data_IF_172922892441
#
_entry.id   IF_172922892441
#
_cell.length_a   1.000
_cell.length_b   1.000
_cell.length_c   1.000
_cell.angle_alpha   90.00
_cell.angle_beta   90.00
_cell.angle_gamma   90.00
#
_symmetry.space_group_name_H-M   'P 1'
#
loop_
_entity.id
_entity.type
_entity.pdbx_description
1 polymer ?
#
# COMPACT_ATOMS: atom_id res chain seq x y z
N UNK A 1 -37.25 -1.54 -14.06
CA UNK A 1 -36.74 -2.37 -14.92
C UNK A 1 -35.12 -2.53 -14.10
N UNK A 2 -35.28 -3.86 -13.79
CA UNK A 2 -33.88 -4.18 -13.06
C UNK A 2 -32.73 -4.64 -14.01
N UNK A 3 -32.13 -4.05 -13.67
CA UNK A 3 -30.68 -4.41 -14.46
C UNK A 3 -30.10 -5.41 -13.65
N UNK A 4 -29.73 -6.62 -14.31
CA UNK A 4 -29.41 -7.66 -13.75
C UNK A 4 -27.99 -7.13 -13.16
N UNK A 5 -27.14 -7.84 -12.00
CA UNK A 5 -26.05 -7.94 -11.78
C UNK A 5 -25.07 -9.07 -12.57
N UNK A 6 -24.27 -8.51 -13.58
CA UNK A 6 -23.35 -8.95 -14.24
C UNK A 6 -22.49 -9.96 -13.21
N UNK A 7 -23.42 -11.09 -13.04
CA UNK A 7 -22.47 -12.16 -12.62
C UNK A 7 -20.73 -12.67 -13.72
N UNK A 8 -19.76 -12.18 -13.03
CA UNK A 8 -18.52 -12.22 -13.68
C UNK A 8 -18.37 -13.87 -13.72
N UNK A 9 -18.62 -14.37 -14.52
CA UNK A 9 -18.37 -15.50 -15.20
C UNK A 9 -16.43 -15.76 -14.82
N UNK A 10 -16.65 -16.97 -13.31
CA UNK A 10 -15.09 -17.32 -12.93
C UNK A 10 -14.99 -18.45 -13.86
N UNK A 11 -13.99 -18.11 -15.00
CA UNK A 11 -13.38 -18.84 -15.60
C UNK A 11 -12.69 -20.19 -14.96
N UNK A 12 -13.52 -21.55 -15.46
CA UNK A 12 -12.78 -22.73 -14.53
C UNK A 12 -10.99 -22.33 -14.03
N UNK A 13 -10.96 -23.14 -12.62
CA UNK A 13 -9.91 -22.82 -12.50
C UNK A 13 -9.15 -24.28 -12.07
N UNK A 14 -8.22 -24.36 -13.01
CA UNK A 14 -7.43 -25.17 -12.88
C UNK A 14 -6.52 -25.60 -12.21
N UNK A 15 -6.33 -26.63 -11.80
CA UNK A 15 -4.67 -26.81 -10.84
C UNK A 15 -3.72 -27.64 -11.35
N UNK A 16 -2.73 -27.18 -11.46
CA UNK A 16 -1.39 -27.41 -11.87
C UNK A 16 0.13 -27.94 -10.49
N UNK A 17 -0.05 -28.75 -10.86
CA UNK A 17 1.00 -29.60 -10.02
C UNK A 17 2.42 -30.29 -10.07
N UNK A 18 3.51 -29.68 -9.66
CA UNK A 18 4.84 -30.32 -10.53
C UNK A 18 6.33 -30.02 -9.46
N UNK A 19 7.29 -29.92 -9.92
CA UNK A 19 8.64 -29.98 -9.37
C UNK A 19 8.95 -28.92 -9.94
N UNK A 20 9.71 -27.49 -9.47
CA UNK A 20 10.14 -26.42 -9.95
C UNK A 20 11.81 -26.62 -10.23
N UNK A 21 11.65 -26.93 -11.55
CA UNK A 21 13.11 -27.40 -12.65
C UNK A 21 14.33 -25.80 -12.04
N UNK A 22 13.64 -25.06 -12.24
CA UNK A 22 14.21 -23.51 -12.29
C UNK A 22 13.43 -22.54 -11.66
N UNK A 23 14.07 -21.50 -10.87
CA UNK A 23 13.04 -19.80 -10.48
C UNK A 23 13.94 -18.76 -12.34
N UNK A 24 13.49 -18.58 -12.73
CA UNK A 24 13.63 -17.64 -13.90
C UNK A 24 13.68 -16.32 -13.33
N UNK A 25 12.97 -16.00 -12.13
CA UNK A 25 12.82 -14.61 -11.38
C UNK A 25 12.07 -14.96 -10.18
N UNK A 26 12.90 -14.16 -9.74
CA UNK A 26 11.96 -13.98 -8.02
C UNK A 26 12.40 -12.61 -7.46
N UNK A 27 11.35 -11.89 -7.40
CA UNK A 27 11.45 -10.18 -6.58
C UNK A 27 11.18 -10.77 -5.17
N UNK A 28 11.93 -10.53 -4.25
CA UNK A 28 11.55 -10.39 -2.73
C UNK A 28 10.86 -9.90 -2.00
N UNK A 29 10.86 -8.21 -2.77
CA UNK A 29 9.77 -7.30 -1.97
C UNK A 29 8.71 -7.83 -2.07
N UNK A 30 8.00 -7.67 -3.47
CA UNK A 30 6.74 -8.22 -3.74
C UNK A 30 6.11 -9.84 -4.15
N UNK A 31 7.05 -10.73 -3.99
CA UNK A 31 6.80 -12.12 -3.94
C UNK A 31 7.12 -12.40 -5.35
N UNK A 32 6.91 -11.76 -6.83
CA UNK A 32 6.05 -12.31 -7.52
C UNK A 32 7.36 -12.89 -8.36
N UNK A 33 7.07 -14.24 -9.00
CA UNK A 33 7.98 -15.17 -9.20
C UNK A 33 7.24 -15.74 -10.89
N UNK A 34 8.45 -16.52 -11.41
CA UNK A 34 8.39 -16.82 -12.77
C UNK A 34 9.08 -17.96 -12.34
N UNK A 35 8.68 -19.23 -13.13
CA UNK A 35 9.23 -20.39 -12.60
C UNK A 35 9.07 -21.86 -13.43
N UNK A 36 9.56 -22.23 -14.13
CA UNK A 36 10.08 -23.38 -14.87
C UNK A 36 9.93 -24.76 -14.36
N UNK A 37 8.70 -25.08 -14.53
CA UNK A 37 7.72 -26.35 -13.71
C UNK A 37 7.90 -27.36 -14.58
N UNK A 38 8.67 -28.89 -13.97
CA UNK A 38 8.00 -29.80 -14.47
C UNK A 38 6.26 -30.84 -14.09
N UNK A 39 5.67 -29.87 -14.86
CA UNK A 39 4.48 -30.48 -14.32
C UNK A 39 4.09 -32.36 -14.44
N UNK A 40 2.85 -32.11 -14.11
CA UNK A 40 2.57 -33.61 -14.22
C UNK A 40 1.56 -33.34 -15.19
N UNK A 41 1.10 -34.47 -16.24
CA UNK A 41 0.38 -34.52 -17.63
C UNK A 41 0.95 -33.43 -18.64
N UNK A 42 2.34 -33.07 -18.63
CA UNK A 42 3.01 -32.33 -19.74
C UNK A 42 4.47 -32.74 -19.82
N UNK A 43 4.69 -32.72 -20.94
CA UNK A 43 6.06 -33.19 -21.72
C UNK A 43 7.24 -32.20 -21.44
N UNK A 44 6.52 -30.88 -21.73
CA UNK A 44 7.15 -30.08 -21.40
C UNK A 44 7.54 -29.31 -20.14
N UNK A 45 8.32 -28.10 -19.74
CA UNK A 45 8.43 -27.33 -18.96
C UNK A 45 7.41 -26.32 -18.74
N UNK A 46 6.77 -25.86 -17.62
CA UNK A 46 5.26 -24.91 -18.13
C UNK A 46 6.23 -24.07 -17.19
N UNK A 47 5.37 -22.81 -18.09
CA UNK A 47 6.42 -21.58 -17.12
C UNK A 47 5.22 -21.31 -16.11
N UNK A 48 5.16 -21.06 -15.10
CA UNK A 48 4.16 -20.50 -13.97
C UNK A 48 4.26 -19.29 -13.54
N UNK A 49 3.41 -17.85 -13.65
CA UNK A 49 3.68 -17.21 -13.02
C UNK A 49 3.06 -16.98 -11.55
N UNK A 50 3.33 -16.21 -11.00
CA UNK A 50 2.54 -16.02 -9.51
C UNK A 50 3.07 -15.44 -8.77
N UNK A 51 3.25 -15.18 -7.43
CA UNK A 51 3.97 -14.83 -6.24
C UNK A 51 4.22 -16.14 -5.08
N UNK A 52 5.16 -15.98 -4.51
CA UNK A 52 5.64 -16.86 -3.12
C UNK A 52 6.93 -16.02 -2.76
N UNK A 53 6.50 -16.13 -1.41
CA UNK A 53 7.65 -15.21 -0.52
C UNK A 53 8.92 -15.96 -0.60
N UNK A 54 8.79 -16.84 -0.66
CA UNK A 54 10.39 -17.94 -1.17
C UNK A 54 10.21 -18.92 -1.64
N UNK A 55 10.53 -19.41 -2.91
CA UNK A 55 11.10 -20.42 -3.60
C UNK A 55 12.11 -20.36 -4.20
N UNK A 56 12.40 -22.12 -4.17
CA UNK A 56 13.53 -22.84 -4.81
C UNK A 56 13.49 -23.63 -5.68
N UNK A 57 14.47 -24.05 -6.64
CA UNK A 57 14.61 -25.03 -7.21
C UNK A 57 14.36 -26.39 -6.47
N UNK A 58 13.86 -27.55 -7.14
CA UNK A 58 13.49 -29.15 -6.21
C UNK A 58 12.47 -28.69 -5.48
N UNK A 59 11.99 -28.11 -5.02
CA UNK A 59 10.25 -27.68 -4.61
C UNK A 59 9.01 -28.24 -5.02
N UNK A 60 8.01 -28.88 -4.60
CA UNK A 60 7.32 -29.15 -5.57
C UNK A 60 5.99 -28.38 -4.91
N UNK A 61 5.49 -28.18 -6.16
CA UNK A 61 4.39 -26.59 -6.30
C UNK A 61 3.04 -27.33 -6.31
N UNK A 62 2.01 -26.76 -5.93
CA UNK A 62 0.53 -26.88 -6.47
C UNK A 62 0.12 -25.50 -6.70
N UNK A 63 -0.88 -25.02 -7.59
CA UNK A 63 -0.90 -24.09 -7.73
C UNK A 63 -2.24 -24.03 -8.51
N UNK A 64 -3.07 -23.38 -8.21
CA UNK A 64 -4.30 -23.38 -8.83
C UNK A 64 -4.64 -21.45 -10.10
N UNK A 65 -5.16 -21.74 -10.76
CA UNK A 65 -5.29 -20.63 -11.89
C UNK A 65 -5.68 -20.68 -12.79
N UNK A 66 -5.09 -20.31 -14.07
CA UNK A 66 -5.59 -20.03 -15.31
C UNK A 66 -4.43 -20.37 -16.70
N UNK A 67 -4.62 -20.79 -17.60
CA UNK A 67 -3.49 -20.65 -18.66
C UNK A 67 -4.20 -19.02 -19.20
N UNK A 68 -2.54 -18.76 -19.64
CA UNK A 68 -2.89 -17.66 -20.48
C UNK A 68 -1.59 -17.15 -21.22
N UNK A 69 -2.12 -16.73 -22.75
CA UNK A 69 -1.40 -16.77 -23.82
C UNK A 69 -0.65 -15.31 -23.56
N UNK A 70 0.57 -15.44 -23.05
CA UNK A 70 1.28 -13.53 -23.44
C UNK A 70 2.08 -13.69 -24.97
N UNK A 71 1.87 -12.34 -25.27
CA UNK A 71 1.85 -12.48 -26.79
C UNK A 71 3.41 -12.34 -26.94
N UNK A 72 4.24 -12.58 -25.90
CA UNK A 72 5.87 -12.34 -25.33
C UNK A 72 6.71 -13.80 -25.09
N UNK A 73 5.42 -14.27 -24.30
CA UNK A 73 6.26 -15.20 -23.70
C UNK A 73 5.48 -16.48 -23.92
N UNK A 74 4.52 -16.43 -24.71
CA UNK A 74 3.79 -17.61 -25.18
C UNK A 74 2.72 -17.85 -24.19
N UNK A 75 2.46 -19.47 -24.19
CA UNK A 75 1.37 -20.21 -23.27
C UNK A 75 1.81 -20.31 -21.47
N UNK A 76 1.55 -19.55 -20.76
CA UNK A 76 1.80 -19.76 -19.42
C UNK A 76 0.88 -19.97 -18.33
N UNK A 77 1.28 -20.23 -17.32
CA UNK A 77 -0.17 -20.66 -16.40
C UNK A 77 -0.03 -19.64 -15.24
N UNK A 78 -0.83 -18.70 -15.14
CA UNK A 78 -0.89 -17.94 -14.39
C UNK A 78 -1.53 -18.17 -12.39
N UNK A 79 -0.88 -17.73 -12.08
CA UNK A 79 -0.98 -18.49 -10.64
C UNK A 79 -1.91 -17.61 -9.79
N UNK A 80 -3.32 -18.00 -9.23
CA UNK A 80 -4.04 -17.04 -8.43
C UNK A 80 -3.69 -17.46 -6.82
N UNK A 81 -3.15 -18.78 -6.68
CA UNK A 81 -2.62 -19.59 -5.26
C UNK A 81 -1.57 -20.44 -6.14
N UNK A 82 -0.80 -20.60 -4.97
CA UNK A 82 1.01 -21.51 -5.42
C UNK A 82 1.30 -21.48 -3.81
N UNK A 83 0.89 -22.64 -3.44
CA UNK A 83 1.37 -23.44 -2.44
C UNK A 83 2.83 -24.35 -2.67
N UNK A 84 3.91 -24.09 -2.31
CA UNK A 84 5.21 -24.70 -2.03
C UNK A 84 5.19 -25.98 -0.83
N UNK A 85 6.01 -27.14 -1.36
CA UNK A 85 5.90 -28.08 -0.38
C UNK A 85 7.52 -28.43 -0.40
N UNK A 86 8.57 -28.73 0.72
CA UNK A 86 9.53 -29.45 0.41
C UNK A 86 9.73 -30.82 -0.13
N UNK A 87 10.63 -31.00 -0.99
CA UNK A 87 10.84 -31.94 -1.57
C UNK A 87 10.51 -33.50 -0.68
N UNK A 88 10.42 -34.35 -1.20
CA UNK A 88 10.59 -35.84 -1.08
C UNK A 88 11.45 -36.86 -1.12
N UNK A 89 11.83 -36.25 -2.53
CA UNK A 89 12.83 -37.32 -3.35
C UNK A 89 14.42 -37.18 -2.78
N UNK A 90 15.32 -37.51 -2.98
CA UNK A 90 16.86 -37.60 -3.05
C UNK A 90 17.38 -36.57 -3.57
N UNK A 91 16.89 -36.59 -5.43
CA UNK A 91 17.12 -35.20 -6.26
C UNK A 91 16.54 -34.41 -6.35
N UNK A 92 15.87 -34.33 -5.90
CA UNK A 92 14.72 -32.57 -5.25
C UNK A 92 15.47 -32.18 -3.97
N UNK A 93 15.41 -32.74 -3.01
CA UNK A 93 16.35 -32.38 -2.09
C UNK A 93 17.91 -31.39 -2.10
N UNK A 94 18.46 -32.42 -2.81
CA UNK A 94 20.01 -31.85 -3.49
C UNK A 94 19.84 -30.90 -4.20
N UNK A 95 18.55 -30.31 -4.93
CA UNK A 95 18.22 -29.34 -5.63
C UNK A 95 18.12 -27.90 -5.31
N UNK A 96 17.24 -28.53 -4.03
CA UNK A 96 16.32 -27.33 -2.96
C UNK A 96 17.46 -26.95 -2.48
N UNK A 97 18.77 -27.67 -1.29
CA UNK A 97 19.82 -27.43 -0.64
C UNK A 97 20.83 -26.82 -1.12
N UNK A 98 20.89 -27.39 -2.45
CA UNK A 98 21.83 -26.41 -3.87
C UNK A 98 21.51 -25.02 -4.15
N UNK A 99 20.07 -24.56 -3.57
CA UNK A 99 19.57 -23.51 -3.88
C UNK A 99 20.30 -21.97 -3.81
N UNK A 100 20.55 -22.33 -2.27
CA UNK A 100 21.01 -21.15 -1.38
C UNK A 100 20.22 -20.83 -0.87
N UNK A 101 18.81 -21.68 -0.53
CA UNK A 101 17.57 -21.08 0.17
C UNK A 101 18.20 -21.01 1.85
N UNK A 102 18.76 -22.34 2.10
CA UNK A 102 19.37 -22.60 3.13
C UNK A 102 20.87 -21.92 3.58
N UNK A 103 20.87 -20.92 4.48
CA UNK A 103 22.25 -20.40 4.77
C UNK A 103 23.16 -21.44 5.46
N UNK A 104 24.22 -21.42 4.57
CA UNK A 104 25.57 -22.35 5.28
C UNK A 104 25.47 -23.34 4.23
N UNK A 105 24.47 -23.93 3.82
CA UNK A 105 24.54 -24.96 2.52
C UNK A 105 24.49 -24.79 1.20
N UNK A 106 25.84 -25.32 0.21
CA UNK A 106 26.18 -25.05 -1.00
C UNK A 106 25.77 -26.51 -2.11
N UNK A 107 25.98 -26.49 -2.91
CA UNK A 107 26.12 -27.23 -4.02
C UNK A 107 26.70 -28.71 -3.30
N UNK A 108 28.00 -28.21 -2.91
CA UNK A 108 28.70 -29.24 -2.18
C UNK A 108 28.72 -30.11 -0.91
N UNK A 109 28.39 -29.52 -0.34
CA UNK A 109 27.38 -29.57 1.03
C UNK A 109 26.16 -31.01 0.89
N UNK A 110 24.96 -29.62 -0.19
CA UNK A 110 23.86 -30.84 -0.26
C UNK A 110 24.03 -31.83 -0.83
N UNK A 111 24.97 -32.14 -1.71
CA UNK A 111 25.39 -33.66 -2.07
C UNK A 111 25.94 -34.26 -1.23
N UNK A 112 26.89 -34.14 -0.14
CA UNK A 112 27.52 -34.58 1.06
C UNK A 112 26.11 -35.36 1.95
N UNK A 113 25.59 -34.29 1.89
CA UNK A 113 23.86 -34.13 3.46
C UNK A 113 23.21 -35.36 2.52
N UNK A 114 22.81 -35.69 1.53
CA UNK A 114 22.08 -36.33 0.78
C UNK A 114 22.43 -37.42 0.60
N UNK A 115 23.71 -37.71 0.15
CA UNK A 115 24.71 -39.07 0.61
C UNK A 115 25.16 -39.81 1.71
N UNK A 116 24.92 -39.21 2.46
CA UNK A 116 24.74 -39.48 4.17
C UNK A 116 23.64 -39.94 4.76
N UNK A 117 22.60 -39.11 4.70
CA UNK A 117 21.29 -39.21 5.27
C UNK A 117 20.18 -39.41 4.45
N UNK A 118 20.30 -38.94 2.85
CA UNK A 118 19.20 -39.73 1.88
C UNK A 118 18.13 -38.95 1.78
N UNK A 119 16.69 -39.39 1.81
CA UNK A 119 15.22 -38.52 2.12
C UNK A 119 15.39 -38.01 3.27
N UNK A 120 15.93 -38.52 4.56
CA UNK A 120 16.12 -38.17 6.03
C UNK A 120 16.53 -36.91 6.22
N UNK A 121 17.09 -36.09 5.32
CA UNK A 121 17.93 -34.74 5.83
C UNK A 121 17.08 -33.50 6.39
N UNK A 122 15.91 -33.48 6.39
CA UNK A 122 15.11 -32.60 6.70
C UNK A 122 14.50 -32.77 8.01
N UNK A 123 14.51 -34.04 8.47
CA UNK A 123 14.08 -34.93 9.28
C UNK A 123 15.69 -34.84 10.77
N UNK A 124 16.83 -34.71 9.59
CA UNK A 124 17.77 -34.66 10.44
C UNK A 124 18.06 -33.32 10.87
N UNK A 125 17.89 -32.71 10.30
CA UNK A 125 18.00 -31.51 10.32
C UNK A 125 17.23 -30.70 11.24
N UNK A 126 15.73 -31.13 11.61
CA UNK A 126 14.54 -31.13 12.70
C UNK A 126 15.10 -31.41 14.14
N UNK A 127 15.03 -32.57 14.00
CA UNK A 127 15.06 -33.75 15.31
C UNK A 127 16.48 -33.85 15.65
N UNK A 128 17.74 -34.07 15.13
CA UNK A 128 18.77 -34.59 15.28
C UNK A 128 19.75 -33.93 14.35
N UNK A 129 19.94 -32.60 14.82
CA UNK A 129 20.85 -31.32 14.15
C UNK A 129 22.35 -31.42 14.40
N UNK A 130 22.79 -32.39 15.45
CA UNK A 130 24.17 -32.95 15.96
C UNK A 130 24.58 -33.61 15.20
N UNK A 131 23.41 -34.49 14.56
CA UNK A 131 24.55 -35.47 13.52
C UNK A 131 24.80 -34.78 11.64
N UNK A 132 24.18 -33.43 11.67
CA UNK A 132 24.82 -32.46 10.94
C UNK A 132 26.66 -33.13 10.69
N UNK A 133 27.36 -32.97 11.90
CA UNK A 133 28.53 -32.95 12.32
C UNK A 133 29.33 -34.25 12.01
N UNK A 134 28.37 -34.83 11.48
CA UNK A 134 29.06 -36.39 11.37
C UNK A 134 29.60 -36.22 9.54
N UNK A 135 29.02 -35.25 9.00
CA UNK A 135 29.51 -34.70 7.37
C UNK A 135 30.93 -33.96 7.44
N UNK A 136 31.67 -34.01 6.42
CA UNK A 136 33.52 -33.57 6.82
C UNK A 136 32.91 -32.66 6.21
N UNK A 137 33.30 -31.38 7.36
CA UNK A 137 33.21 -29.92 7.06
C UNK A 137 32.03 -29.03 7.52
N UNK A 138 31.36 -29.69 8.14
CA UNK A 138 30.14 -29.00 8.91
C UNK A 138 30.69 -29.22 10.50
N UNK A 139 30.80 -28.37 10.91
CA UNK A 139 31.45 -27.95 12.56
C UNK A 139 30.28 -27.61 13.21
N UNK A 140 30.22 -27.32 14.25
CA UNK A 140 29.01 -26.72 15.42
C UNK A 140 28.34 -25.46 15.12
N UNK A 141 29.12 -24.31 14.72
CA UNK A 141 28.65 -23.44 13.56
C UNK A 141 27.78 -23.45 12.65
N UNK A 142 28.10 -24.33 11.97
CA UNK A 142 27.41 -24.31 10.35
C UNK A 142 26.38 -25.27 10.42
N UNK A 143 26.24 -26.32 11.52
CA UNK A 143 25.21 -26.99 11.63
C UNK A 143 24.01 -26.17 12.74
N UNK A 144 24.16 -25.45 13.00
CA UNK A 144 23.68 -24.13 13.73
C UNK A 144 22.74 -23.40 13.06
N UNK A 145 23.54 -22.51 12.13
CA UNK A 145 23.64 -22.08 11.19
C UNK A 145 22.47 -22.62 10.25
N UNK A 146 22.52 -24.18 9.85
CA UNK A 146 21.85 -24.51 9.16
C UNK A 146 20.31 -24.78 9.49
N UNK A 147 20.15 -25.26 10.74
CA UNK A 147 19.12 -25.19 11.44
C UNK A 147 17.87 -24.05 11.62
N UNK A 148 18.69 -22.88 11.84
CA UNK A 148 18.47 -21.92 11.55
C UNK A 148 17.79 -20.98 11.03
N UNK A 149 18.39 -21.77 9.65
CA UNK A 149 17.84 -21.11 8.36
C UNK A 149 17.02 -22.31 8.02
N UNK A 150 16.96 -23.31 8.19
CA UNK A 150 15.90 -24.19 8.34
C UNK A 150 14.54 -23.68 8.82
N UNK A 151 14.66 -23.77 10.34
CA UNK A 151 13.47 -23.11 11.12
C UNK A 151 12.67 -22.12 10.03
N UNK A 152 13.58 -21.25 9.88
CA UNK A 152 12.78 -19.73 9.21
C UNK A 152 12.11 -20.02 8.21
N UNK A 153 12.42 -21.15 7.10
CA UNK A 153 11.60 -21.84 6.31
C UNK A 153 10.34 -21.94 6.15
N UNK A 154 10.77 -23.06 6.99
CA UNK A 154 9.35 -23.71 7.99
C UNK A 154 8.56 -22.51 8.51
N UNK A 155 8.68 -21.90 9.22
CA UNK A 155 7.71 -20.71 9.69
C UNK A 155 7.33 -19.75 8.78
N UNK A 156 8.20 -19.34 7.75
CA UNK A 156 6.88 -19.16 5.91
C UNK A 156 6.30 -19.55 5.60
N UNK A 157 6.43 -20.90 5.57
CA UNK A 157 5.56 -21.85 4.84
C UNK A 157 4.45 -21.84 5.62
N UNK A 158 4.43 -22.22 7.13
CA UNK A 158 3.19 -22.23 8.09
C UNK A 158 2.54 -21.03 8.20
N UNK A 159 3.20 -19.79 8.02
CA UNK A 159 2.62 -18.67 8.34
C UNK A 159 1.50 -18.47 6.92
N UNK A 160 2.62 -18.79 5.63
CA UNK A 160 1.76 -18.66 4.00
C UNK A 160 0.69 -19.80 4.08
N UNK A 161 0.62 -20.79 5.02
CA UNK A 161 -0.56 -21.53 4.47
C UNK A 161 -1.70 -20.97 5.26
N UNK A 162 -1.32 -20.36 6.61
CA UNK A 162 -2.01 -20.18 7.31
C UNK A 162 -2.89 -19.07 6.64
N UNK A 163 -2.01 -18.23 6.31
CA UNK A 163 -2.94 -16.68 5.26
C UNK A 163 -3.79 -17.42 4.24
N UNK A 164 -3.62 -18.50 3.78
CA UNK A 164 -4.38 -18.80 2.84
C UNK A 164 -5.74 -19.50 3.39
N UNK A 165 -5.42 -20.45 4.36
CA UNK A 165 -6.46 -20.96 4.37
C UNK A 165 -7.69 -20.09 5.38
N UNK A 166 -7.40 -18.48 5.58
CA UNK A 166 -7.87 -17.71 5.69
C UNK A 166 -8.35 -16.83 4.84
N UNK A 167 -8.26 -17.09 3.25
CA UNK A 167 -8.81 -16.62 2.12
C UNK A 167 -7.91 -15.10 1.64
N UNK A 168 -6.42 -15.12 2.31
CA UNK A 168 -5.59 -14.28 1.61
C UNK A 168 -5.26 -15.00 0.34
N UNK A 169 -5.04 -14.31 -0.38
CA UNK A 169 -4.09 -14.39 -2.01
C UNK A 169 -2.81 -14.14 -1.60
N UNK A 170 -2.09 -15.00 -2.11
CA UNK A 170 -0.88 -14.84 -2.24
C UNK A 170 -0.04 -13.61 -2.22
N UNK A 171 -0.29 -12.47 -3.02
CA UNK A 171 0.23 -11.40 -3.13
C UNK A 171 0.37 -10.71 -1.71
N UNK A 172 -1.16 -10.66 -1.52
CA UNK A 172 -1.53 -10.24 -0.10
C UNK A 172 -0.65 -10.77 1.09
N UNK A 173 -0.57 -12.29 1.07
CA UNK A 173 0.06 -13.10 2.25
C UNK A 173 1.92 -12.21 2.15
N UNK A 174 2.62 -12.23 1.14
CA UNK A 174 3.51 -12.23 1.42
C UNK A 174 3.77 -10.58 1.76
N UNK A 175 3.17 -10.07 1.10
CA UNK A 175 2.79 -8.33 2.10
C UNK A 175 2.79 -8.44 3.32
N UNK A 176 2.08 -9.25 4.33
CA UNK A 176 1.59 -9.87 5.63
C UNK A 176 2.78 -10.20 5.92
N UNK A 177 3.53 -11.46 5.27
CA UNK A 177 4.71 -12.04 6.33
C UNK A 177 5.99 -10.63 5.83
N UNK A 178 5.89 -9.68 4.98
CA UNK A 178 7.12 -8.91 5.30
C UNK A 178 7.17 -7.68 5.85
N UNK A 179 5.56 -7.75 6.27
CA UNK A 179 5.46 -6.51 7.39
C UNK A 179 5.53 -6.80 8.99
N UNK A 180 5.25 -8.06 8.85
CA UNK A 180 5.09 -8.94 10.20
C UNK A 180 5.74 -10.00 11.06
N UNK A 181 6.31 -10.69 9.68
CA UNK A 181 7.68 -11.69 9.67
C UNK A 181 6.99 -12.90 10.48
N UNK A 182 7.71 -13.43 11.49
CA UNK A 182 7.50 -14.74 12.28
C UNK A 182 5.76 -13.97 13.50
N UNK A 183 5.53 -12.94 13.68
CA UNK A 183 4.28 -12.34 14.41
C UNK A 183 3.17 -12.64 13.34
N UNK A 184 3.07 -12.70 12.06
CA UNK A 184 1.96 -12.48 11.21
C UNK A 184 0.58 -13.22 11.43
N UNK A 185 0.94 -14.50 12.27
CA UNK A 185 -0.25 -15.34 12.66
C UNK A 185 -0.74 -14.57 14.20
N UNK A 186 0.31 -14.18 14.78
CA UNK A 186 -0.50 -13.65 16.41
C UNK A 186 -1.16 -12.39 15.74
N UNK A 187 -0.55 -11.80 14.78
CA UNK A 187 -1.51 -10.55 14.45
C UNK A 187 -2.77 -10.38 13.95
N UNK A 188 -2.84 -11.55 13.54
CA UNK A 188 -3.63 -11.99 12.57
C UNK A 188 -4.87 -12.41 13.34
N UNK A 189 -4.77 -13.22 14.11
CA UNK A 189 -5.39 -13.86 15.44
C UNK A 189 -6.47 -12.78 16.45
N UNK A 190 -5.05 -12.15 16.68
CA UNK A 190 -5.26 -10.72 17.77
C UNK A 190 -6.43 -9.55 17.20
N UNK A 191 -6.21 -9.03 16.73
CA UNK A 191 -6.61 -8.34 15.77
C UNK A 191 -6.28 -7.86 14.09
N UNK A 192 -7.53 -8.70 13.30
CA UNK A 192 -6.86 -8.78 11.32
C UNK A 192 -6.98 -7.24 11.34
N UNK A 193 -7.95 -6.50 12.20
CA UNK A 193 -7.84 -4.99 11.48
C UNK A 193 -6.94 -4.12 11.20
N UNK A 194 -5.57 -4.36 12.19
CA UNK A 194 -4.11 -3.87 11.55
C UNK A 194 -3.69 -4.23 10.38
N UNK A 195 -4.35 -5.10 9.22
CA UNK A 195 -3.78 -5.34 8.03
C UNK A 195 -4.43 -4.20 7.17
N UNK A 196 -5.18 -3.45 7.46
CA UNK A 196 -6.08 -2.73 6.80
C UNK A 196 -5.33 -1.38 7.38
N UNK A 197 -4.67 -0.81 8.58
CA UNK A 197 -4.01 0.27 8.63
C UNK A 197 -2.52 0.09 8.49
N UNK A 198 -2.00 -0.82 8.67
CA UNK A 198 -0.70 -0.93 8.58
C UNK A 198 -0.06 -1.18 7.05
N UNK A 199 -0.59 -2.16 5.67
CA UNK A 199 -0.47 -2.71 5.12
C UNK A 199 -1.28 -2.40 3.65
N UNK A 200 -0.64 -0.87 2.92
CA UNK A 200 -1.45 -0.76 1.46
C UNK A 200 -1.86 -1.77 0.84
N UNK A 201 -3.45 -0.82 0.57
CA UNK A 201 -3.55 -2.06 -0.48
C UNK A 201 -4.54 -3.32 0.28
N UNK A 202 -4.38 -3.28 1.44
CA UNK A 202 -5.53 -4.02 1.90
C UNK A 202 -6.50 -3.05 2.94
N UNK A 203 -7.67 -3.30 2.39
CA UNK A 203 -8.78 -2.01 3.23
C UNK A 203 -9.61 -2.77 4.15
N UNK A 204 -10.40 -2.01 4.96
CA UNK A 204 -11.26 -2.72 6.01
C UNK A 204 -11.80 -4.05 4.94
N UNK A 205 -12.64 -3.72 4.41
CA UNK A 205 -13.31 -4.94 3.82
C UNK A 205 -13.05 -6.24 3.36
N UNK A 206 -11.61 -6.09 3.12
CA UNK A 206 -10.71 -7.25 2.84
C UNK A 206 -10.31 -8.03 4.25
N UNK A 207 -9.77 -7.08 5.47
CA UNK A 207 -9.55 -7.30 6.58
C UNK A 207 -10.90 -7.69 6.98
N UNK A 208 -12.34 -7.11 7.09
CA UNK A 208 -13.73 -8.04 7.71
C UNK A 208 -13.89 -9.32 7.17
N UNK A 209 -13.39 -9.70 5.79
CA UNK A 209 -13.68 -10.85 5.24
C UNK A 209 -12.45 -12.22 5.95
N UNK A 210 -11.65 -11.56 6.49
CA UNK A 210 -10.35 -12.62 6.91
C UNK A 210 -11.19 -12.70 8.59
N UNK A 211 -11.63 -11.47 8.98
CA UNK A 211 -11.89 -11.15 10.55
C UNK A 211 -13.27 -12.77 10.42
N UNK A 212 -14.19 -12.53 9.75
CA UNK A 212 -14.99 -13.48 9.81
C UNK A 212 -14.94 -14.59 9.74
N UNK A 213 -13.51 -15.12 8.90
CA UNK A 213 -13.14 -16.28 8.30
C UNK A 213 -12.31 -17.03 9.88
N UNK A 214 -12.21 -15.68 10.52
CA UNK A 214 -11.22 -16.78 11.83
C UNK A 214 -12.11 -16.33 13.06
N UNK A 215 -13.97 -16.25 12.76
CA UNK A 215 -14.60 -16.27 13.79
C UNK A 215 -14.68 -14.86 14.06
N UNK A 216 -14.11 -14.13 13.87
CA UNK A 216 -14.79 -12.78 14.49
C UNK A 216 -15.91 -12.53 14.12
N UNK A 217 -16.98 -12.24 15.41
CA UNK A 217 -18.74 -11.76 15.07
C UNK A 217 -18.56 -10.66 14.36
N UNK A 218 -19.92 -10.48 13.80
CA UNK A 218 -20.10 -9.14 14.03
C UNK A 218 -20.16 -8.22 14.10
N UNK A 219 -20.46 -8.82 15.71
CA UNK A 219 -20.72 -7.17 16.84
C UNK A 219 -19.87 -6.79 17.60
N UNK A 220 -18.43 -7.67 17.67
CA UNK A 220 -16.83 -7.51 18.18
C UNK A 220 -16.54 -6.41 18.00
N UNK A 221 -16.41 -5.87 19.50
CA UNK A 221 -15.69 -4.26 19.22
C UNK A 221 -14.66 -4.13 18.63
N UNK A 222 -13.79 -5.23 18.48
CA UNK A 222 -13.04 -4.52 17.62
C UNK A 222 -12.93 -4.60 16.12
N UNK A 223 -13.84 -4.95 15.34
CA UNK A 223 -14.75 -4.94 14.39
C UNK A 223 -15.37 -3.16 13.99
N UNK A 224 -15.85 -3.36 14.79
CA UNK A 224 -16.87 -1.83 15.21
C UNK A 224 -16.05 -0.81 15.41
N UNK A 225 -14.37 -0.70 16.11
CA UNK A 225 -14.37 0.40 16.32
C UNK A 225 -13.30 0.67 15.30
N UNK A 226 -12.91 -0.58 14.29
CA UNK A 226 -12.12 -0.26 13.07
C UNK A 226 -12.88 -0.01 11.96
N UNK A 227 -14.48 -0.25 11.93
CA UNK A 227 -15.64 0.51 10.69
C UNK A 227 -15.55 1.86 11.25
N UNK A 228 -15.65 2.85 12.06
CA UNK A 228 -15.56 3.63 12.64
C UNK A 228 -14.35 4.65 11.71
N UNK A 229 -12.98 4.07 11.69
CA UNK A 229 -12.30 4.56 11.26
C UNK A 229 -12.61 4.41 9.56
N UNK A 230 -13.21 2.80 9.20
CA UNK A 230 -13.28 3.08 7.73
C UNK A 230 -14.70 3.68 7.16
N UNK A 231 -15.89 4.00 8.32
CA UNK A 231 -16.37 4.97 7.99
C UNK A 231 -15.81 6.81 7.47
N UNK A 232 -15.06 7.14 8.20
CA UNK A 232 -14.75 8.45 8.34
C UNK A 232 -13.56 8.52 6.92
N UNK A 233 -12.78 6.92 6.71
CA UNK A 233 -11.65 7.13 5.31
C UNK A 233 -12.91 7.36 3.89
N UNK A 234 -13.50 6.58 3.62
CA UNK A 234 -15.02 6.76 2.94
C UNK A 234 -15.06 7.61 2.90
N UNK A 235 -15.70 8.68 3.87
CA UNK A 235 -15.65 9.94 3.78
C UNK A 235 -14.82 10.93 3.42
N UNK A 236 -13.33 10.58 3.80
CA UNK A 236 -12.41 11.16 2.82
C UNK A 236 -11.97 11.17 1.32
N UNK A 237 -12.56 10.35 1.17
CA UNK A 237 -12.48 9.89 -0.66
C UNK A 237 -13.39 10.37 -0.96
N UNK A 238 -14.49 10.81 -0.63
CA UNK A 238 -15.81 11.64 -0.71
C UNK A 238 -15.19 13.45 -0.52
N UNK A 239 -14.04 14.22 0.11
CA UNK A 239 -13.62 14.94 0.35
C UNK A 239 -13.65 15.41 1.66
N UNK A 240 -13.98 15.03 2.56
CA UNK A 240 -14.07 15.22 3.63
C UNK A 240 -13.24 15.20 5.03
N UNK A 241 -12.70 16.10 5.55
CA UNK A 241 -12.23 16.37 6.36
C UNK A 241 -12.35 15.12 7.84
N UNK A 242 -13.66 15.52 7.77
CA UNK A 242 -14.07 14.95 9.45
C UNK A 242 -15.42 14.65 9.17
N UNK A 243 -16.19 13.94 9.68
CA UNK A 243 -18.27 14.36 9.40
C UNK A 243 -18.39 14.74 11.11
N UNK A 244 -19.88 15.19 11.09
CA UNK A 244 -21.02 15.38 12.21
C UNK A 244 -21.15 14.25 12.84
N UNK A 245 -21.44 14.36 13.46
CA UNK A 245 -21.58 12.90 14.87
C UNK A 245 -23.09 12.69 14.37
N UNK A 246 -23.24 13.34 13.94
CA UNK A 246 -25.07 12.80 13.43
C UNK A 246 -24.85 12.56 12.31
N UNK A 247 -23.94 12.63 11.13
CA UNK A 247 -24.36 11.78 10.09
C UNK A 247 -23.16 10.43 9.85
N UNK A 248 -21.94 10.47 11.20
CA UNK A 248 -21.32 9.19 11.18
C UNK A 248 -22.28 8.19 11.71
N UNK A 249 -22.61 7.93 12.60
CA UNK A 249 -23.36 7.19 13.36
C UNK A 249 -24.06 6.29 12.27
N UNK A 250 -25.09 7.00 11.74
CA UNK A 250 -26.33 6.29 10.64
C UNK A 250 -25.54 5.91 9.54
N UNK A 251 -24.23 6.30 9.14
CA UNK A 251 -23.00 5.84 8.26
C UNK A 251 -22.49 4.55 8.23
N UNK A 252 -22.27 4.35 9.43
CA UNK A 252 -21.27 3.29 10.57
C UNK A 252 -22.51 2.26 10.89
N UNK A 253 -23.57 2.54 10.85
CA UNK A 253 -24.77 1.54 11.27
C UNK A 253 -25.16 0.70 10.22
N UNK A 254 -24.70 1.68 8.85
CA UNK A 254 -25.19 1.34 7.33
C UNK A 254 -24.18 0.17 6.83
N UNK A 255 -23.13 1.16 7.42
CA UNK A 255 -21.97 0.10 6.66
C UNK A 255 -21.67 -1.46 7.34
N UNK A 256 -21.55 -1.38 8.86
CA UNK A 256 -21.31 -2.84 9.16
C UNK A 256 -22.78 -3.55 9.83
N UNK A 257 -23.46 -3.08 9.93
CA UNK A 257 -24.88 -3.48 9.94
C UNK A 257 -24.86 -4.04 11.19
N UNK A 258 -24.80 -2.81 12.12
CA UNK A 258 -24.19 -3.29 14.18
C UNK A 258 -25.75 -2.56 14.55
N UNK A 259 -26.35 -2.65 15.75
CA UNK A 259 -26.57 -1.61 16.16
C UNK A 259 -26.01 -0.70 16.75
N UNK A 260 -26.64 0.98 16.73
CA UNK A 260 -26.33 2.49 17.20
C UNK A 260 -25.81 2.46 18.60
N UNK A 261 -26.35 1.43 19.59
CA UNK A 261 -25.59 1.74 20.95
C UNK A 261 -23.94 1.30 20.49
N UNK A 262 -23.49 -0.13 20.04
CA UNK A 262 -22.08 -0.26 19.41
C UNK A 262 -21.22 0.61 18.47
N UNK A 263 -21.99 1.17 17.86
CA UNK A 263 -21.38 2.21 17.36
C UNK A 263 -20.66 3.47 18.18
N UNK A 264 -21.54 3.89 19.09
CA UNK A 264 -21.77 5.17 19.96
C UNK A 264 -20.55 4.49 21.25
N UNK A 265 -20.37 3.18 21.85
CA UNK A 265 -19.63 2.61 22.90
C UNK A 265 -18.10 2.89 21.55
N UNK A 266 -18.38 2.01 20.41
CA UNK A 266 -17.06 1.64 19.60
C UNK A 266 -16.34 3.54 19.66
N UNK A 267 -17.47 4.88 19.50
CA UNK A 267 -16.82 5.77 19.15
C UNK A 267 -16.32 6.30 20.53
N UNK A 268 -17.12 5.88 21.72
CA UNK A 268 -16.32 6.69 23.15
C UNK A 268 -15.00 5.76 22.87
N UNK A 269 -14.83 4.65 23.03
CA UNK A 269 -13.71 4.27 23.21
C UNK A 269 -12.51 4.50 22.00
N UNK A 270 -12.82 4.97 20.90
CA UNK A 270 -11.71 5.72 19.89
C UNK A 270 -11.49 7.12 20.35
N UNK A 271 -12.32 7.57 20.45
CA UNK A 271 -12.46 8.98 20.82
C UNK A 271 -10.91 8.63 22.74
N UNK A 272 -11.42 7.88 23.45
CA UNK A 272 -10.80 7.53 24.46
C UNK A 272 -9.20 7.94 24.73
N UNK A 273 -9.01 6.61 23.28
CA UNK A 273 -7.62 6.34 22.88
C UNK A 273 -6.72 7.36 22.37
N UNK A 274 -7.86 8.04 21.71
CA UNK A 274 -7.47 9.32 20.58
C UNK A 274 -7.05 8.51 19.45
N UNK A 275 -7.45 7.89 18.65
CA UNK A 275 -7.58 6.90 17.84
C UNK A 275 -9.11 8.25 16.55
N UNK A 276 -9.42 8.52 17.01
CA UNK A 276 -10.28 9.89 16.50
C UNK A 276 -10.16 11.26 17.40
N UNK A 277 -10.70 11.97 16.40
CA UNK A 277 -10.61 13.31 17.56
C UNK A 277 -12.00 13.74 17.21
N UNK A 278 -12.53 14.77 18.44
CA UNK A 278 -13.84 15.62 18.02
C UNK A 278 -13.47 16.90 18.31
N UNK A 279 -13.99 17.59 17.31
CA UNK A 279 -13.89 19.08 17.34
C UNK A 279 -14.76 19.84 16.56
N UNK A 280 -15.01 21.17 16.81
CA UNK A 280 -16.22 21.55 16.36
C UNK A 280 -15.91 22.74 15.37
N UNK A 281 -16.70 22.46 14.40
CA UNK A 281 -16.27 23.55 12.81
C UNK A 281 -17.74 24.23 12.77
N UNK A 282 -17.67 25.80 13.26
CA UNK A 282 -18.78 26.19 14.00
C UNK A 282 -19.34 25.51 15.17
N UNK A 283 -20.88 25.67 14.52
CA UNK A 283 -21.90 24.99 15.61
C UNK A 283 -21.87 23.70 16.13
N UNK A 284 -21.58 22.83 14.61
CA UNK A 284 -21.55 21.28 14.24
C UNK A 284 -20.45 20.44 15.40
N UNK A 285 -20.45 19.57 15.87
CA UNK A 285 -19.37 18.85 16.46
C UNK A 285 -19.22 17.08 15.44
N UNK A 286 -18.02 17.38 15.15
CA UNK A 286 -17.12 17.06 13.91
C UNK A 286 -16.41 15.98 14.72
N UNK A 287 -16.23 14.75 13.95
CA UNK A 287 -15.28 13.49 14.10
C UNK A 287 -14.31 13.44 13.36
N UNK A 288 -13.23 13.43 13.67
CA UNK A 288 -11.70 13.29 12.67
C UNK A 288 -10.93 11.92 12.88
N UNK A 289 -10.22 11.75 11.54
CA UNK A 289 -8.62 10.90 11.95
C UNK A 289 -8.19 11.70 12.60
N UNK A 290 -7.44 11.20 13.67
CA UNK A 290 -6.15 11.98 14.48
C UNK A 290 -5.33 12.17 13.53
N UNK A 291 -4.69 11.47 12.78
CA UNK A 291 -3.54 11.77 11.93
C UNK A 291 -3.96 12.72 10.36
N UNK A 292 -5.09 12.53 10.20
CA UNK A 292 -5.39 13.74 9.67
C UNK A 292 -6.23 15.32 10.05
N UNK A 293 -6.50 15.27 11.12
CA UNK A 293 -6.73 16.27 12.05
C UNK A 293 -5.71 16.76 12.37
N UNK A 294 -4.65 16.11 12.75
CA UNK A 294 -3.46 16.81 13.11
C UNK A 294 -1.95 17.34 12.35
N UNK A 295 -2.91 16.55 10.91
CA UNK A 295 -2.05 17.44 9.41
C UNK A 295 -2.92 18.51 9.25
N UNK A 296 -4.21 18.46 9.26
CA UNK A 296 -4.83 20.03 8.99
C UNK A 296 -4.58 20.97 10.27
N UNK A 297 -4.58 21.15 11.27
CA UNK A 297 -3.94 22.13 12.19
C UNK A 297 -1.96 22.67 11.99
N UNK A 298 -1.66 21.51 12.09
CA UNK A 298 0.08 21.83 11.34
C UNK A 298 0.19 22.64 10.12
N UNK A 299 -0.93 22.16 9.28
CA UNK A 299 -0.96 23.09 8.31
C UNK A 299 -1.68 24.68 8.12
N UNK A 300 -2.92 24.72 8.98
CA UNK A 300 -3.50 25.88 9.41
C UNK A 300 -2.68 26.76 10.42
N UNK A 301 -1.99 26.24 11.10
CA UNK A 301 -0.68 26.61 11.98
C UNK A 301 0.30 27.56 11.31
N UNK A 302 1.22 26.97 10.67
CA UNK A 302 1.90 26.98 8.93
C UNK A 302 2.00 28.16 7.99
N UNK A 303 0.29 28.16 7.67
CA UNK A 303 -0.12 29.38 6.78
C UNK A 303 -0.63 30.42 8.28
N UNK A 304 -0.84 30.30 9.36
CA UNK A 304 -1.13 31.73 10.08
C UNK A 304 0.08 32.14 10.26
N UNK A 305 1.57 31.28 10.65
CA UNK A 305 3.02 31.64 10.75
C UNK A 305 3.51 32.60 9.53
N UNK A 306 2.80 32.17 7.93
CA UNK A 306 3.55 32.89 6.79
C UNK A 306 3.08 34.16 6.75
N UNK A 307 1.75 34.09 7.05
CA UNK A 307 0.95 35.12 6.86
C UNK A 307 1.27 36.72 7.48
N UNK A 308 1.69 36.06 9.13
CA UNK A 308 2.01 37.02 10.14
C UNK A 308 3.14 37.57 10.30
N UNK A 309 4.33 36.53 9.46
CA UNK A 309 6.08 37.13 9.22
C UNK A 309 5.86 38.12 8.10
N UNK A 310 7.12 38.87 8.61
CA UNK A 310 7.59 40.04 7.65
C UNK A 310 7.91 39.59 5.76
N UNK A 311 7.26 40.61 5.00
CA UNK A 311 7.94 40.14 3.79
C UNK A 311 9.09 39.68 3.37
N UNK A 312 9.66 38.89 3.10
CA UNK A 312 11.11 38.44 2.50
C UNK A 312 12.22 39.57 1.22
N UNK A 313 11.06 40.15 1.09
CA UNK A 313 11.28 41.32 -0.35
C UNK A 313 11.25 42.54 0.49
N UNK A 314 11.65 43.67 -0.57
CA UNK A 314 11.53 45.29 -0.18
C UNK A 314 9.47 45.31 -0.88
N UNK A 315 9.32 46.61 0.16
CA UNK A 315 8.04 47.01 -0.60
C UNK A 315 8.38 46.80 -2.66
N UNK A 316 7.18 46.53 -3.08
CA UNK A 316 7.45 46.85 -4.39
C UNK A 316 6.07 47.79 -5.10
N UNK A 317 6.55 49.06 -5.77
CA UNK A 317 4.89 49.49 -6.00
C UNK A 317 4.23 48.65 -7.24
N UNK A 318 2.83 48.35 -7.04
CA UNK A 318 2.44 47.57 -7.94
C UNK A 318 1.85 48.43 -9.37
N UNK A 319 1.37 50.06 -9.40
CA UNK A 319 1.41 50.61 -10.14
C UNK A 319 2.25 50.90 -11.06
N UNK A 320 3.70 50.91 -10.47
CA UNK A 320 4.80 50.59 -11.90
C UNK A 320 5.23 48.97 -12.11
N UNK A 321 5.02 48.45 -11.36
CA UNK A 321 5.18 46.70 -11.56
C UNK A 321 4.33 46.39 -12.44
N UNK A 322 2.88 46.60 -12.21
CA UNK A 322 2.07 45.97 -13.70
C UNK A 322 2.14 46.38 -15.06
N UNK A 323 2.52 47.69 -15.20
CA UNK A 323 2.80 48.22 -16.75
C UNK A 323 3.92 47.67 -17.12
N UNK A 324 4.87 47.15 -16.31
CA UNK A 324 6.55 46.75 -16.91
C UNK A 324 6.10 44.98 -16.79
N UNK A 325 5.33 44.18 -15.99
CA UNK A 325 5.04 42.60 -16.56
C UNK A 325 4.45 42.66 -17.68
N UNK A 326 3.27 43.90 -18.15
CA UNK A 326 2.55 43.61 -19.64
C UNK A 326 3.36 44.05 -20.71
N UNK A 327 4.29 44.77 -20.60
CA UNK A 327 5.28 45.22 -21.44
C UNK A 327 5.76 44.18 -21.90
N UNK A 328 7.29 43.25 -21.02
CA UNK A 328 7.93 42.23 -20.63
C UNK A 328 7.38 41.09 -21.48
N UNK A 329 6.14 40.94 -20.96
CA UNK A 329 5.36 39.49 -21.87
C UNK A 329 4.57 39.69 -22.57
N UNK A 330 4.04 40.63 -23.11
CA UNK A 330 3.85 41.23 -24.45
C UNK A 330 2.50 40.81 -24.43
N UNK A 331 1.49 41.07 -23.42
CA UNK A 331 0.19 40.44 -22.95
C UNK A 331 -0.52 41.19 -22.15
N UNK A 332 -1.83 41.75 -22.57
CA UNK A 332 -2.65 42.74 -21.65
C UNK A 332 -3.28 41.69 -20.67
N UNK A 333 -3.17 42.28 -18.80
CA UNK A 333 -3.85 41.28 -18.33
C UNK A 333 -5.50 41.80 -18.27
N UNK A 334 -5.99 40.54 -17.86
CA UNK A 334 -7.47 41.12 -17.71
C UNK A 334 -7.75 42.31 -16.34
N UNK A 335 -8.68 42.40 -15.78
CA UNK A 335 -8.51 43.77 -14.38
C UNK A 335 -8.56 42.48 -12.92
N UNK A 336 -9.32 41.05 -13.00
CA UNK A 336 -9.20 40.36 -12.12
C UNK A 336 -7.71 39.38 -12.01
N UNK A 337 -7.07 39.47 -12.87
CA UNK A 337 -5.95 39.40 -13.27
C UNK A 337 -4.63 40.30 -12.43
N UNK A 338 -5.05 41.70 -12.78
CA UNK A 338 -3.77 42.72 -12.62
C UNK A 338 -4.39 43.00 -10.97
N UNK A 339 -5.63 42.11 -10.62
CA UNK A 339 -6.07 43.10 -8.99
C UNK A 339 -5.03 41.41 -8.39
N UNK A 340 -4.99 40.19 -8.86
CA UNK A 340 -4.63 39.12 -8.32
C UNK A 340 -3.04 39.31 -8.21
N UNK A 341 -2.39 40.19 -9.26
CA UNK A 341 -0.90 40.38 -9.29
C UNK A 341 -0.34 41.41 -8.37
N UNK A 342 -1.22 42.39 -8.04
CA UNK A 342 -1.45 43.52 -7.17
C UNK A 342 -1.32 42.72 -5.58
N UNK A 343 -2.05 42.12 -5.79
CA UNK A 343 -2.22 41.26 -4.08
C UNK A 343 -0.90 40.24 -3.97
N UNK A 344 -0.18 39.64 -5.17
CA UNK A 344 0.62 38.84 -4.86
C UNK A 344 1.99 39.39 -4.37
N UNK A 345 2.03 40.90 -4.94
CA UNK A 345 2.68 41.86 -4.99
C UNK A 345 3.09 41.88 -2.72
N UNK A 346 1.82 42.26 -2.71
CA UNK A 346 2.01 42.90 -1.34
C UNK A 346 1.37 41.40 -0.10
N UNK A 347 1.64 40.42 -0.68
CA UNK A 347 1.22 39.33 0.42
C UNK A 347 2.27 38.04 0.14
N UNK A 348 3.14 37.46 1.30
CA UNK A 348 3.83 36.25 1.51
C UNK A 348 2.76 35.12 1.12
N UNK A 349 1.36 34.83 1.04
CA UNK A 349 0.50 33.87 0.94
C UNK A 349 -0.52 34.33 0.24
N UNK A 350 -0.88 33.97 -0.80
CA UNK A 350 -1.65 34.28 -1.62
C UNK A 350 -2.68 33.27 -2.44
N UNK A 351 -4.07 32.98 -1.94
CA UNK A 351 -4.83 31.62 -3.06
C UNK A 351 -5.64 31.84 -4.19
N UNK A 352 -5.26 31.68 -5.10
CA UNK A 352 -5.74 31.60 -6.20
C UNK A 352 -6.84 30.71 -6.69
N UNK A 353 -8.07 31.17 -6.80
CA UNK A 353 -8.83 30.06 -7.19
C UNK A 353 -10.31 30.53 -8.50
N UNK A 354 -10.43 29.52 -9.04
CA UNK A 354 -10.64 29.70 -10.27
C UNK A 354 -11.24 28.50 -11.26
N UNK A 355 -12.02 28.49 -12.35
CA UNK A 355 -12.72 27.42 -13.53
C UNK A 355 -11.13 27.25 -14.05
N UNK A 356 -11.71 26.29 -14.58
CA UNK A 356 -10.63 25.41 -15.88
C UNK A 356 -10.32 26.89 -17.05
N UNK A 357 -9.45 27.11 -17.30
CA UNK A 357 -9.41 27.98 -18.52
C UNK A 357 -9.34 29.31 -18.11
N UNK A 358 -9.41 30.31 -17.13
CA UNK A 358 -9.33 31.51 -16.30
C UNK A 358 -8.27 31.97 -16.63
N UNK A 359 -7.06 31.92 -16.66
CA UNK A 359 -5.77 32.04 -17.24
C UNK A 359 -5.12 31.82 -15.54
N UNK A 360 -6.12 31.27 -14.75
CA UNK A 360 -5.04 31.11 -13.22
C UNK A 360 -3.34 31.25 -13.48
N UNK A 361 -2.33 29.91 -14.51
CA UNK A 361 -1.23 29.97 -15.18
C UNK A 361 -0.66 31.17 -15.58
N UNK A 362 -1.32 31.89 -16.20
CA UNK A 362 -0.71 32.86 -16.64
C UNK A 362 -0.67 34.04 -15.42
N UNK A 363 -1.11 34.05 -14.22
CA UNK A 363 -1.21 34.86 -13.42
C UNK A 363 0.31 34.59 -12.62
N UNK A 364 0.07 33.29 -12.20
CA UNK A 364 2.03 32.41 -11.47
C UNK A 364 2.69 32.42 -12.28
N UNK A 365 2.65 32.39 -13.42
CA UNK A 365 3.86 32.56 -14.58
C UNK A 365 4.42 34.06 -14.40
N UNK A 366 3.50 34.76 -14.47
CA UNK A 366 3.72 36.28 -14.48
C UNK A 366 4.73 36.52 -13.27
N UNK A 367 4.38 36.08 -12.11
CA UNK A 367 4.51 37.06 -11.17
C UNK A 367 5.81 35.76 -10.98
N UNK A 368 5.86 34.53 -11.67
CA UNK A 368 7.66 33.67 -11.60
C UNK A 368 8.55 33.94 -12.38
N UNK A 369 8.21 35.17 -13.79
CA UNK A 369 9.07 35.99 -14.18
C UNK A 369 9.58 37.21 -14.08
N UNK A 370 9.07 38.07 -12.86
CA UNK A 370 9.07 38.86 -12.06
C UNK A 370 10.22 38.85 -11.23
N UNK A 371 10.14 37.76 -10.41
CA UNK A 371 11.18 37.17 -9.54
C UNK A 371 12.86 36.45 -9.62
N UNK A 372 12.24 35.83 -10.71
CA UNK A 372 13.55 35.35 -11.30
C UNK A 372 13.69 35.10 -13.22
N UNK A 373 14.25 35.95 -13.46
CA UNK A 373 14.37 35.83 -15.16
C UNK A 373 15.01 34.79 -15.77
N UNK A 374 15.75 33.48 -14.48
CA UNK A 374 16.39 32.36 -15.15
C UNK A 374 15.37 31.30 -15.05
N UNK A 375 14.42 31.25 -14.43
CA UNK A 375 13.62 30.10 -13.52
C UNK A 375 12.15 29.97 -15.34
N UNK A 376 12.67 30.90 -16.17
CA UNK A 376 11.67 30.99 -17.63
C UNK A 376 12.02 29.86 -18.32
N UNK A 377 12.92 28.99 -18.56
CA UNK A 377 13.59 28.10 -19.20
C UNK A 377 12.90 26.71 -18.92
N UNK A 378 12.59 26.65 -17.57
CA UNK A 378 12.60 25.65 -17.15
C UNK A 378 10.76 25.11 -16.67
N UNK A 379 9.83 25.77 -17.18
CA UNK A 379 8.51 25.62 -16.71
C UNK A 379 7.31 24.90 -17.65
N UNK A 380 7.96 24.01 -18.89
CA UNK A 380 7.44 23.63 -19.76
C UNK A 380 7.15 22.24 -19.31
N UNK A 381 6.47 21.63 -18.52
CA UNK A 381 6.26 20.57 -18.61
C UNK A 381 5.55 19.97 -17.34
N UNK A 382 5.17 19.97 -16.43
CA UNK A 382 4.90 19.73 -15.60
C UNK A 382 3.15 19.89 -14.43
N UNK A 383 2.21 19.54 -14.53
CA UNK A 383 1.31 19.68 -14.05
C UNK A 383 1.40 19.54 -12.48
N UNK A 384 1.61 20.32 -11.38
CA UNK A 384 1.09 20.56 -10.13
C UNK A 384 3.00 20.60 -9.41
N UNK A 385 3.35 21.59 -9.85
CA UNK A 385 4.53 21.96 -9.11
C UNK A 385 4.21 22.93 -8.23
N UNK A 386 4.74 23.07 -7.13
CA UNK A 386 4.59 24.41 -5.83
C UNK A 386 5.61 24.77 -6.28
N UNK A 387 5.29 25.79 -6.57
CA UNK A 387 6.79 27.35 -7.18
C UNK A 387 6.87 27.56 -6.23
N UNK A 388 8.09 27.46 -5.65
CA UNK A 388 8.94 28.18 -4.63
C UNK A 388 9.91 29.00 -5.06
N UNK A 389 9.28 30.05 -5.80
CA UNK A 389 9.80 31.47 -5.96
C UNK A 389 10.27 32.45 -4.63
N UNK A 390 11.18 32.43 -4.54
CA UNK A 390 11.70 33.36 -3.36
C UNK A 390 10.61 33.69 -1.98
N UNK A 391 10.67 32.80 -1.46
CA UNK A 391 9.88 32.95 -0.11
C UNK A 391 8.51 32.80 -0.60
N UNK A 392 7.59 33.28 -2.13
CA UNK A 392 6.51 33.40 -1.63
C UNK A 392 5.76 31.39 -2.17
N UNK A 393 4.75 31.68 -1.29
CA UNK A 393 3.68 30.52 -1.76
C UNK A 393 2.41 30.81 -2.25
N UNK A 394 2.49 30.47 -3.92
CA UNK A 394 1.28 30.21 -4.38
C UNK A 394 0.53 28.57 -4.23
N UNK A 395 -0.61 28.91 -3.76
CA UNK A 395 -1.91 27.83 -3.87
C UNK A 395 -2.58 28.03 -5.00
N UNK A 396 -2.16 27.27 -5.84
CA UNK A 396 -3.33 27.56 -7.40
C UNK A 396 -4.44 26.14 -7.36
N UNK A 397 -5.79 26.36 -6.92
CA UNK A 397 -6.43 25.36 -6.32
C UNK A 397 -7.64 25.19 -8.08
N UNK A 398 -7.98 24.01 -8.94
CA UNK A 398 -8.33 24.06 -9.90
C UNK A 398 -10.02 23.45 -8.90
N UNK A 399 -10.92 24.13 -8.98
CA UNK A 399 -12.03 24.08 -9.37
C UNK A 399 -12.52 22.84 -10.90
N UNK A 400 -12.73 21.51 -9.89
CA UNK A 400 -13.13 20.47 -10.92
C UNK A 400 -14.46 20.62 -10.91
N UNK A 401 -14.94 19.85 -12.11
CA UNK A 401 -16.36 20.10 -12.89
C UNK A 401 -17.45 19.80 -11.61
N UNK A 402 -18.24 20.40 -11.12
CA UNK A 402 -19.26 20.36 -10.13
C UNK A 402 -20.34 19.63 -10.14
N UNK A 403 -19.84 18.29 -10.08
CA UNK A 403 -20.71 17.13 -10.05
C UNK A 403 -19.79 16.61 -8.59
N UNK A 404 -20.54 16.75 -7.14
CA UNK A 404 -20.21 16.10 -6.40
C UNK A 404 -18.90 17.52 -5.28
N UNK A 405 -20.10 17.48 -4.38
CA UNK A 405 -19.41 18.23 -2.92
C UNK A 405 -19.69 19.44 -3.27
N UNK A 406 -20.80 20.21 -2.71
CA UNK A 406 -20.64 21.33 -2.29
C UNK A 406 -21.29 21.29 -0.17
N UNK A 407 -19.72 21.08 0.21
CA UNK A 407 -19.95 21.60 1.67
C UNK A 407 -17.93 21.57 1.89
N UNK A 408 -17.48 22.31 1.37
CA UNK A 408 -16.18 22.62 2.25
C UNK A 408 -16.50 23.58 3.09
N UNK A 409 -16.87 23.10 4.47
CA UNK A 409 -16.64 24.02 5.85
C UNK A 409 -15.61 24.65 5.58
N UNK A 410 -16.38 25.96 5.49
CA UNK A 410 -15.37 27.29 4.98
C UNK A 410 -15.58 28.02 7.13
N UNK A 411 -14.23 28.27 7.29
CA UNK A 411 -13.86 28.67 8.17
C UNK A 411 -14.11 30.23 8.29
N UNK A 412 -14.52 30.78 9.20
CA UNK A 412 -14.66 32.34 9.01
C UNK A 412 -13.02 33.00 9.15
#
# INVERSE_FOLDING_TARGET
MAQAARTIDQAPQEVLAGIVERVTYHNEESGFCVLRVKARGHRDLVTVVGHSAAIAAGEWITATGEWFNDRTHGLQFKARFLKTTPPTTAEGIEKYLSSGMIRGIGPVYAKKMVKAFGEQVFDIIEANPERLREIDGIGVVRAQRITAAWAEQKAVREIMVFLHSNGVGTARAVRIFKTYGADAIQVMTDNPYRLARDIRGIGFRTADAIAMKLGIEKTAMIRVRAGISYALTEAMDQGHCGLPVEELAPLAVELLDVPKELIQTALDLELAEGAVIADAVGETRCIFLAGLYRSEQAIAERLRTLVRDKLPWAWIDPDKALPWIEQKTGLSLAPSQREAIRLALMAKLMVITGGPGVGKLTVTHKLTAYSDPKLHSRSQGRRGERNHAKGRLFLVADRGDGRGSRRALRRP
#
